data_IF_875937730240
#
_entry.id   IF_875937730240
#
_cell.length_a   1.000
_cell.length_b   1.000
_cell.length_c   1.000
_cell.angle_alpha   90.00
_cell.angle_beta   90.00
_cell.angle_gamma   90.00
#
_symmetry.space_group_name_H-M   'P 1'
#
loop_
_entity.id
_entity.type
_entity.pdbx_description
1 polymer ?
#
# COMPACT_ATOMS: atom_id res chain seq x y z
N UNK A 1 9.90 -1.07 -10.76
CA UNK A 1 9.16 -0.22 -10.91
C UNK A 1 9.64 1.21 -10.73
N UNK A 2 9.14 2.24 -11.64
CA UNK A 2 9.22 3.64 -11.91
C UNK A 2 8.61 3.95 -13.38
N UNK A 3 6.62 2.86 -13.45
CA UNK A 3 6.05 3.94 -14.49
C UNK A 3 5.40 5.34 -13.38
N UNK A 4 5.46 6.33 -13.88
CA UNK A 4 4.79 7.23 -13.76
C UNK A 4 3.14 6.64 -14.13
N UNK A 5 2.18 6.28 -12.91
CA UNK A 5 0.78 6.22 -13.52
C UNK A 5 0.29 7.60 -13.38
N UNK A 6 -0.37 8.19 -14.70
CA UNK A 6 -0.97 8.88 -14.92
C UNK A 6 -2.42 9.07 -13.73
N UNK A 7 -2.33 10.76 -12.79
CA UNK A 7 -3.15 10.50 -11.52
C UNK A 7 -4.49 10.86 -12.10
N UNK A 8 -4.55 11.01 -14.06
CA UNK A 8 -5.76 11.09 -14.15
C UNK A 8 -6.42 10.02 -15.03
N UNK A 9 -5.90 9.21 -15.52
CA UNK A 9 -6.13 7.90 -15.31
C UNK A 9 -6.93 7.17 -14.44
N UNK A 10 -5.84 7.12 -13.19
CA UNK A 10 -6.68 6.65 -11.63
C UNK A 10 -8.17 7.15 -11.22
N UNK A 11 -8.17 9.00 -11.54
CA UNK A 11 -9.17 9.16 -11.59
C UNK A 11 -10.78 8.68 -12.52
N UNK A 12 -10.35 8.83 -13.78
CA UNK A 12 -11.19 8.32 -14.46
C UNK A 12 -11.69 6.42 -14.63
N UNK A 13 -10.86 5.95 -14.20
CA UNK A 13 -11.34 4.34 -13.91
C UNK A 13 -12.12 4.18 -12.41
N UNK A 14 -11.51 5.30 -11.32
CA UNK A 14 -12.61 6.03 -9.87
C UNK A 14 -13.73 6.12 -10.39
N UNK A 15 -14.24 7.59 -11.42
CA UNK A 15 -15.41 7.64 -11.94
C UNK A 15 -16.20 6.70 -12.37
N UNK A 16 -15.86 6.53 -13.12
CA UNK A 16 -16.36 4.92 -14.04
C UNK A 16 -16.56 3.88 -13.23
N UNK A 17 -16.41 3.28 -12.44
CA UNK A 17 -16.22 2.18 -12.05
C UNK A 17 -17.16 2.22 -10.19
N UNK A 18 -16.91 3.14 -9.84
CA UNK A 18 -17.27 3.36 -8.04
C UNK A 18 -19.22 3.65 -8.07
N UNK A 19 -20.10 3.09 -8.22
CA UNK A 19 -21.33 3.58 -8.23
C UNK A 19 -22.36 3.58 -6.59
N UNK A 20 -21.41 3.38 -6.08
CA UNK A 20 -21.69 3.42 -4.45
C UNK A 20 -20.54 4.20 -3.44
N UNK A 21 -20.58 5.62 -4.06
CA UNK A 21 -19.18 6.50 -3.85
C UNK A 21 -19.31 6.64 -2.01
N UNK A 22 -20.55 6.58 -1.13
CA UNK A 22 -20.50 7.18 0.28
C UNK A 22 -20.38 5.87 0.87
N UNK A 23 -20.40 4.69 0.45
CA UNK A 23 -20.27 2.80 1.36
C UNK A 23 -18.75 3.16 0.76
N UNK A 24 -18.02 3.05 0.19
CA UNK A 24 -16.69 2.97 -0.11
C UNK A 24 -16.10 4.15 0.78
N UNK A 25 -16.04 5.53 0.53
CA UNK A 25 -15.61 6.71 1.71
C UNK A 25 -15.75 6.45 2.98
N UNK A 26 -16.45 6.03 3.47
CA UNK A 26 -16.80 5.25 4.93
C UNK A 26 -16.13 4.12 5.25
N UNK A 27 -15.73 3.47 4.32
CA UNK A 27 -15.16 2.19 4.07
C UNK A 27 -13.74 2.02 4.93
N UNK A 28 -13.25 2.80 3.78
CA UNK A 28 -11.44 3.58 3.68
C UNK A 28 -11.47 4.56 4.69
N UNK A 29 -12.41 5.86 5.12
CA UNK A 29 -12.10 6.14 6.07
C UNK A 29 -12.19 5.46 7.62
N UNK A 30 -12.80 4.00 8.39
CA UNK A 30 -13.01 3.79 9.26
C UNK A 30 -11.46 2.92 9.18
N UNK A 31 -11.24 1.92 8.09
CA UNK A 31 -10.06 1.39 7.94
C UNK A 31 -8.39 1.94 7.99
N UNK A 32 -8.46 3.95 7.41
CA UNK A 32 -7.84 5.02 7.94
C UNK A 32 -7.61 4.88 9.09
N UNK A 33 -8.62 5.18 10.07
CA UNK A 33 -8.97 5.25 11.39
C UNK A 33 -8.45 4.21 12.29
N UNK A 34 -8.32 3.09 11.91
CA UNK A 34 -7.57 1.63 12.39
C UNK A 34 -6.71 1.78 12.60
N UNK A 35 -5.58 2.44 11.23
CA UNK A 35 -4.10 2.31 10.95
C UNK A 35 -3.73 2.99 12.21
N UNK A 36 -4.55 4.25 12.49
CA UNK A 36 -3.58 5.63 13.16
C UNK A 36 -3.98 4.59 14.27
N UNK A 37 -5.07 4.32 14.92
CA UNK A 37 -5.28 3.52 16.24
C UNK A 37 -4.76 2.23 16.59
N UNK A 38 -4.45 1.39 15.73
CA UNK A 38 -2.97 -0.09 15.79
C UNK A 38 -2.06 0.37 16.70
N UNK A 39 -2.01 -0.46 17.60
CA UNK A 39 -1.47 -0.51 19.01
C UNK A 39 -0.06 -1.76 18.48
N UNK A 40 -0.14 -2.42 17.67
CA UNK A 40 0.53 -3.64 17.80
C UNK A 40 1.09 -3.63 16.01
N UNK A 41 2.24 -4.50 15.75
CA UNK A 41 2.11 -4.65 14.50
C UNK A 41 1.21 -5.63 13.10
N UNK A 42 0.97 -6.49 13.71
CA UNK A 42 -0.12 -7.59 13.31
C UNK A 42 -1.01 -7.05 12.97
N UNK A 43 -2.21 -6.42 13.77
CA UNK A 43 -3.30 -5.68 13.76
C UNK A 43 -2.67 -4.13 12.42
N UNK A 44 -1.89 -3.73 12.41
CA UNK A 44 -1.92 -2.56 11.58
C UNK A 44 -1.80 -3.33 10.22
N UNK A 45 -0.61 -4.41 10.54
CA UNK A 45 -0.50 -5.28 9.02
C UNK A 45 -1.75 -5.61 8.29
N UNK A 46 -2.85 -5.87 9.27
CA UNK A 46 -3.84 -6.69 8.74
C UNK A 46 -5.10 -5.38 8.34
N UNK A 47 -4.59 -4.60 8.88
CA UNK A 47 -5.85 -3.45 8.41
C UNK A 47 -5.18 -2.96 7.39
N UNK A 48 -3.72 -2.36 7.13
CA UNK A 48 -2.86 -2.42 6.13
C UNK A 48 -3.24 -3.04 4.81
N UNK A 49 -3.60 -4.46 4.88
CA UNK A 49 -3.56 -5.33 3.52
C UNK A 49 -5.49 -5.13 3.55
N UNK A 50 -5.98 -4.88 4.35
CA UNK A 50 -7.42 -5.20 4.09
C UNK A 50 -8.26 -3.68 3.45
N UNK A 51 -7.12 -2.39 3.82
CA UNK A 51 -6.68 -1.01 3.23
C UNK A 51 -6.93 -1.07 1.61
N UNK A 52 -5.14 -1.78 1.20
CA UNK A 52 -4.97 -1.96 0.03
C UNK A 52 -6.03 -2.68 -0.83
N UNK A 53 -6.43 -4.18 0.16
CA UNK A 53 -7.47 -4.57 -1.46
C UNK A 53 -8.84 -3.68 -1.49
N UNK A 54 -9.59 -3.65 -0.55
CA UNK A 54 -11.20 -2.19 -0.43
C UNK A 54 -10.31 -1.28 -1.51
N UNK A 55 -9.13 -0.75 -1.80
CA UNK A 55 -9.02 0.27 -3.06
C UNK A 55 -8.77 -0.49 -3.89
N UNK A 56 -8.16 -1.34 -4.20
CA UNK A 56 -7.86 -2.54 -5.00
C UNK A 56 -8.72 -2.87 -6.05
N UNK A 57 -9.86 -3.27 -5.01
CA UNK A 57 -10.98 -3.62 -5.91
C UNK A 57 -12.48 -2.33 -6.40
N UNK A 58 -12.11 -1.06 -5.36
CA UNK A 58 -12.14 -0.04 -6.02
C UNK A 58 -12.23 0.68 -7.65
N UNK A 59 -11.03 0.43 -7.77
CA UNK A 59 -10.42 0.86 -8.73
C UNK A 59 -9.98 -0.43 -9.79
N UNK A 60 -9.82 -1.47 -9.53
CA UNK A 60 -9.78 -2.89 -10.74
C UNK A 60 -8.79 -2.93 -10.59
N UNK A 61 -7.93 -2.82 -10.03
CA UNK A 61 -6.53 -3.21 -9.39
C UNK A 61 -6.17 -4.10 -8.79
N UNK A 62 -4.83 -4.99 -9.04
CA UNK A 62 -4.46 -5.94 -8.20
C UNK A 62 -3.80 -5.45 -6.77
N UNK A 63 -3.78 -6.01 -5.55
CA UNK A 63 -2.48 -5.73 -4.39
C UNK A 63 -1.04 -5.76 -5.13
N UNK A 64 -0.47 -4.47 -4.68
CA UNK A 64 0.73 -4.13 -5.42
C UNK A 64 1.75 -5.50 -4.44
N UNK A 65 1.44 -5.94 -3.38
CA UNK A 65 2.24 -7.60 -2.83
C UNK A 65 1.97 -8.28 -3.62
N UNK A 66 0.43 -9.05 -4.05
CA UNK A 66 0.54 -9.69 -4.73
C UNK A 66 1.31 -10.12 -6.31
N UNK A 67 0.93 -8.65 -6.73
CA UNK A 67 1.40 -8.38 -8.15
C UNK A 67 3.31 -8.75 -8.32
N UNK A 68 3.84 -8.09 -7.07
CA UNK A 68 5.17 -7.71 -7.25
C UNK A 68 6.32 -8.70 -6.17
N UNK A 69 5.21 -8.49 -5.19
CA UNK A 69 6.25 -9.18 -3.99
C UNK A 69 5.14 -10.53 -3.15
N UNK A 70 5.01 -11.27 -4.27
CA UNK A 70 4.32 -12.37 -3.85
C UNK A 70 5.37 -13.31 -1.92
N UNK A 71 6.44 -13.28 -2.44
CA UNK A 71 7.20 -13.86 -1.44
C UNK A 71 7.50 -12.87 -0.43
N UNK A 72 7.43 -11.62 -0.27
CA UNK A 72 7.51 -11.06 0.79
C UNK A 72 6.44 -11.38 2.51
N UNK A 73 7.00 -11.87 2.99
CA UNK A 73 6.38 -12.28 4.39
C UNK A 73 5.84 -11.40 5.45
N UNK A 74 6.13 -10.30 4.73
CA UNK A 74 5.29 -8.90 5.54
C UNK A 74 4.28 -8.23 4.83
N UNK A 75 3.69 -7.54 5.20
CA UNK A 75 2.04 -6.30 4.49
C UNK A 75 2.50 -5.33 3.60
N UNK A 76 2.25 -5.44 2.32
CA UNK A 76 3.01 -4.37 1.61
C UNK A 76 1.61 -3.41 1.09
N UNK A 77 1.48 -2.37 1.43
CA UNK A 77 0.31 -1.21 0.57
C UNK A 77 0.84 -0.58 -0.14
N UNK A 78 0.18 0.32 -1.38
CA UNK A 78 0.57 1.52 -2.26
C UNK A 78 0.73 2.26 -1.21
N UNK A 79 1.50 3.79 -1.63
CA UNK A 79 1.32 4.87 -1.81
C UNK A 79 1.38 6.01 -2.88
N UNK A 80 0.51 7.14 -2.69
CA UNK A 80 0.76 8.11 -3.78
C UNK A 80 -0.76 7.61 -4.19
N UNK A 81 -0.47 8.25 -6.14
CA UNK A 81 -1.73 8.20 -6.82
C UNK A 81 -2.16 6.80 -7.19
N UNK A 82 -2.28 5.78 -6.47
CA UNK A 82 -3.08 4.33 -6.48
C UNK A 82 -2.29 3.41 -7.45
N UNK A 83 -0.53 3.76 -7.68
CA UNK A 83 -0.24 3.08 -8.37
C UNK A 83 1.40 2.90 -9.01
N UNK A 84 2.24 3.47 -7.45
CA UNK A 84 3.34 2.63 -7.45
C UNK A 84 5.04 3.78 -7.56
N UNK A 85 4.72 4.93 -7.36
CA UNK A 85 5.93 5.57 -7.15
C UNK A 85 6.60 4.88 -5.84
N UNK A 86 5.82 4.96 -4.53
CA UNK A 86 6.30 4.44 -3.39
C UNK A 86 5.38 3.07 -2.95
N UNK A 87 6.05 2.17 -2.01
CA UNK A 87 5.12 1.08 -1.09
C UNK A 87 5.71 1.85 0.31
N UNK A 88 4.41 0.88 1.09
CA UNK A 88 4.93 1.26 2.57
C UNK A 88 4.54 -0.56 2.74
N UNK A 89 5.65 -0.50 3.77
CA UNK A 89 6.48 -2.22 3.99
C UNK A 89 6.43 -2.51 5.48
N UNK A 90 4.81 -3.53 5.60
CA UNK A 90 5.48 -3.49 7.21
C UNK A 90 6.56 -5.07 7.23
N UNK A 91 7.93 -5.13 7.51
CA UNK A 91 8.54 -6.18 6.99
C UNK A 91 8.49 -7.07 8.48
N UNK A 92 8.62 -8.06 8.85
CA UNK A 92 9.27 -9.33 9.91
C UNK A 92 10.64 -9.20 9.97
N UNK A 93 11.44 -8.81 9.29
CA UNK A 93 12.92 -8.39 8.77
C UNK A 93 13.29 -7.39 10.08
N UNK A 94 14.71 -7.77 9.99
CA UNK A 94 15.87 -6.54 10.71
C UNK A 94 15.55 -5.46 9.50
N UNK A 95 16.10 -4.11 9.68
CA UNK A 95 15.88 -3.29 8.47
C UNK A 95 17.18 -3.74 7.56
N UNK A 96 18.01 -4.17 7.62
CA UNK A 96 19.21 -4.99 6.75
C UNK A 96 18.16 -6.16 5.65
N UNK A 97 17.95 -6.93 6.47
CA UNK A 97 16.72 -7.80 5.64
C UNK A 97 16.61 -7.41 4.81
N UNK A 98 15.33 -6.56 4.79
CA UNK A 98 14.32 -5.34 4.26
C UNK A 98 15.23 -4.77 2.92
N UNK A 99 15.71 -4.15 3.47
CA UNK A 99 16.72 -3.30 2.27
C UNK A 99 17.34 -4.65 1.47
N UNK A 100 17.93 -5.12 1.81
CA UNK A 100 18.08 -6.01 0.40
C UNK A 100 17.37 -7.13 -0.20
N UNK A 101 15.91 -7.75 0.77
CA UNK A 101 15.13 -7.97 -0.18
C UNK A 101 14.88 -7.01 -1.34
N UNK A 102 14.43 -5.75 -0.73
CA UNK A 102 13.56 -4.42 -2.11
C UNK A 102 14.94 -4.12 -2.63
N UNK A 103 16.51 -4.09 -2.57
CA UNK A 103 17.21 -4.33 -3.55
C UNK A 103 17.44 -5.14 -4.43
N UNK A 104 16.99 -6.17 -4.09
CA UNK A 104 17.05 -7.54 -5.34
C UNK A 104 15.92 -6.92 -6.21
N UNK A 105 14.95 -6.53 -5.83
CA UNK A 105 13.57 -6.33 -6.60
C UNK A 105 13.82 -4.65 -7.24
N UNK A 106 15.38 -4.48 -7.66
CA UNK A 106 15.79 -3.46 -8.06
C UNK A 106 15.37 -2.31 -7.19
N UNK A 107 15.07 -2.13 -6.22
CA UNK A 107 14.26 -0.98 -5.60
C UNK A 107 15.53 -0.14 -4.37
N UNK A 108 16.33 0.36 -4.78
CA UNK A 108 17.12 0.66 -3.88
C UNK A 108 17.17 1.97 -2.79
N UNK A 109 15.98 2.55 -2.84
CA UNK A 109 15.87 3.60 -1.76
C UNK A 109 14.48 3.20 -1.25
N UNK A 110 15.07 2.52 0.47
CA UNK A 110 14.35 1.99 1.51
C UNK A 110 14.38 2.89 2.77
N UNK A 111 13.66 3.62 3.12
CA UNK A 111 13.91 4.68 4.12
C UNK A 111 12.93 3.81 5.44
N UNK A 112 13.53 3.71 6.74
CA UNK A 112 12.98 3.39 7.74
C UNK A 112 12.11 4.73 7.85
N UNK A 113 11.10 4.46 8.93
CA UNK A 113 10.05 4.82 9.92
C UNK A 113 10.94 6.47 10.21
N UNK A 114 11.96 6.13 11.05
CA UNK A 114 12.81 7.04 11.58
C UNK A 114 13.34 7.83 10.89
N UNK A 115 14.15 7.32 9.24
CA UNK A 115 14.59 8.39 8.41
C UNK A 115 13.60 9.39 7.97
N UNK A 116 12.38 9.29 8.06
CA UNK A 116 11.13 9.89 7.52
C UNK A 116 10.65 11.13 8.76
N UNK A 117 10.82 10.78 9.74
CA UNK A 117 10.15 11.27 10.88
C UNK A 117 11.08 12.21 11.85
N UNK A 118 12.48 12.00 11.45
CA UNK A 118 14.05 12.56 11.59
C UNK A 118 13.99 14.14 11.44
#
# INVERSE_FOLDING_TARGET
MGKKQDSREGIRRYRAMVKDRADLVEKVTLLTKALLESRDEDTFGEVMAAHEKLVGEALGLQPVQEKYFPDFPGRIKSLGAWGGDFILALSPWESEGTKRYFGQKQLGTVLSWDAMVG
#
